data_IF_642250752717
#
_entry.id   IF_642250752717
#
_cell.length_a   1.000
_cell.length_b   1.000
_cell.length_c   1.000
_cell.angle_alpha   90.00
_cell.angle_beta   90.00
_cell.angle_gamma   90.00
#
_symmetry.space_group_name_H-M   'P 1'
#
loop_
_entity.id
_entity.type
_entity.pdbx_description
1 polymer ?
#
# COMPACT_ATOMS: atom_id res chain seq x y z
N UNK A 1 -9.74 4.85 22.73
CA UNK A 1 -8.90 4.89 21.35
C UNK A 1 -7.82 4.05 22.00
N UNK A 2 -7.26 3.46 21.10
CA UNK A 2 -5.88 2.56 20.81
C UNK A 2 -4.94 3.11 20.54
N UNK A 3 -3.26 2.62 21.02
CA UNK A 3 -2.30 3.05 20.39
C UNK A 3 -1.77 3.38 18.93
N UNK A 4 -1.50 4.50 18.79
CA UNK A 4 -1.06 4.53 17.06
C UNK A 4 0.73 4.14 16.97
N UNK A 5 1.29 3.13 16.73
CA UNK A 5 2.34 3.23 15.82
C UNK A 5 2.63 3.21 14.64
N UNK A 6 3.74 3.97 14.43
CA UNK A 6 4.27 4.85 13.16
C UNK A 6 5.23 3.67 12.55
N UNK A 7 5.13 3.59 11.40
CA UNK A 7 6.70 2.93 10.87
C UNK A 7 6.75 2.95 9.35
N UNK A 8 8.27 3.10 9.14
CA UNK A 8 8.66 3.11 8.27
C UNK A 8 10.04 2.02 8.20
N UNK A 9 9.51 1.89 6.34
CA UNK A 9 10.63 0.49 6.30
C UNK A 9 11.90 0.70 6.12
N UNK A 10 12.06 2.09 5.15
CA UNK A 10 13.36 2.25 5.58
C UNK A 10 14.05 1.74 4.41
N UNK A 11 13.31 1.26 3.26
CA UNK A 11 13.87 0.30 1.89
C UNK A 11 12.64 0.35 0.98
N UNK A 12 13.79 0.41 -0.38
CA UNK A 12 12.80 1.13 -1.14
C UNK A 12 12.52 -0.83 -2.20
N UNK A 13 12.76 -1.64 -1.97
CA UNK A 13 12.93 -3.12 -2.17
C UNK A 13 11.54 -3.64 -1.79
N UNK A 14 11.01 -3.77 -2.97
CA UNK A 14 9.20 -4.47 -2.97
C UNK A 14 9.35 -5.45 -2.27
N UNK A 15 10.39 -6.63 -2.61
CA UNK A 15 10.07 -7.93 -1.62
C UNK A 15 9.72 -7.96 -0.22
N UNK A 16 10.81 -6.75 -0.11
CA UNK A 16 11.74 -6.33 1.36
C UNK A 16 9.47 -5.70 2.10
N UNK A 17 9.54 -4.80 1.20
CA UNK A 17 8.42 -4.19 2.01
C UNK A 17 7.27 -4.88 1.99
N UNK A 18 6.61 -5.64 1.30
CA UNK A 18 5.59 -6.28 1.43
C UNK A 18 5.87 -7.69 2.25
N UNK A 19 7.23 -7.98 2.35
CA UNK A 19 7.15 -9.00 3.80
C UNK A 19 7.15 -8.63 5.01
N UNK A 20 7.54 -7.14 4.90
CA UNK A 20 7.54 -6.24 6.24
C UNK A 20 6.15 -5.75 6.84
N UNK A 21 5.36 -5.26 5.94
CA UNK A 21 3.56 -5.13 5.87
C UNK A 21 3.24 -6.04 6.21
N UNK A 22 3.60 -7.95 6.26
CA UNK A 22 2.82 -9.16 6.31
C UNK A 22 3.31 -9.39 7.66
N UNK A 23 4.37 -8.65 8.06
CA UNK A 23 4.48 -9.17 9.27
C UNK A 23 4.62 -8.10 10.23
N UNK A 24 4.16 -7.38 10.26
CA UNK A 24 3.22 -6.27 10.94
C UNK A 24 1.89 -6.74 11.38
N UNK A 25 1.38 -7.14 10.07
CA UNK A 25 0.03 -7.52 10.04
C UNK A 25 -0.22 -8.66 11.02
N UNK A 26 1.03 -9.84 11.04
CA UNK A 26 0.71 -11.33 11.53
C UNK A 26 1.43 -11.02 12.99
N UNK A 27 1.95 -10.44 13.56
CA UNK A 27 2.99 -10.40 15.04
C UNK A 27 2.75 -9.12 16.04
N UNK A 28 1.63 -8.10 14.91
CA UNK A 28 1.39 -7.07 15.91
C UNK A 28 1.02 -7.16 17.23
N UNK A 29 1.21 -6.45 17.81
CA UNK A 29 0.68 -5.93 19.51
C UNK A 29 -0.74 -5.08 19.20
N UNK A 30 -1.10 -5.05 20.56
CA UNK A 30 -2.34 -4.01 20.50
C UNK A 30 -1.86 -2.65 19.89
N UNK A 31 -3.42 -2.49 19.10
CA UNK A 31 -3.28 -0.86 18.76
C UNK A 31 -3.12 -0.82 16.74
N UNK A 32 -3.55 0.36 16.46
CA UNK A 32 -3.19 0.41 15.45
C UNK A 32 -1.50 0.89 14.68
N UNK A 33 -1.55 0.49 13.56
CA UNK A 33 -0.20 0.43 12.86
C UNK A 33 -0.93 1.37 11.38
N UNK A 34 0.39 2.61 11.34
CA UNK A 34 0.07 3.51 10.27
C UNK A 34 2.05 2.57 9.45
N UNK A 35 2.09 2.53 9.04
CA UNK A 35 3.08 2.18 7.94
C UNK A 35 3.32 2.96 6.64
N UNK A 36 4.27 3.77 6.68
CA UNK A 36 4.54 4.68 5.41
C UNK A 36 5.86 3.52 4.34
N UNK A 37 5.72 3.51 3.27
CA UNK A 37 6.52 2.73 2.48
C UNK A 37 6.47 3.46 0.98
N UNK A 38 7.85 2.51 0.09
CA UNK A 38 7.96 3.53 -1.07
C UNK A 38 8.45 2.29 -1.64
N UNK A 39 8.06 1.79 -3.13
CA UNK A 39 8.96 1.18 -3.86
C UNK A 39 9.02 1.25 -5.05
N UNK A 40 10.58 1.36 -5.72
CA UNK A 40 11.35 1.94 -6.82
C UNK A 40 10.73 0.60 -7.95
N UNK A 41 10.84 1.06 -8.82
CA UNK A 41 10.31 0.59 -10.34
C UNK A 41 9.96 -0.89 -10.65
N UNK A 42 8.65 -1.03 -9.68
CA UNK A 42 7.93 -2.12 -9.58
C UNK A 42 6.51 -2.14 -10.41
N UNK A 43 6.40 -3.58 -10.91
CA UNK A 43 5.26 -3.87 -11.37
C UNK A 43 4.78 -4.72 -9.85
N UNK A 44 3.41 -4.30 -9.25
CA UNK A 44 2.58 -5.12 -7.98
C UNK A 44 1.70 -5.69 -8.27
N UNK A 45 1.28 -6.75 -8.69
CA UNK A 45 0.32 -7.77 -9.07
C UNK A 45 -0.35 -8.58 -8.40
N UNK A 46 -2.16 -8.35 -8.46
CA UNK A 46 -2.97 -8.70 -7.28
C UNK A 46 -2.48 -10.33 -7.13
N UNK A 47 -2.66 -11.08 -5.65
CA UNK A 47 -2.69 -12.18 -5.24
C UNK A 47 -2.99 -13.31 -6.88
N UNK A 48 -4.18 -13.07 -7.51
CA UNK A 48 -4.72 -14.12 -8.62
C UNK A 48 -4.56 -13.68 -9.96
N UNK A 49 -3.72 -12.39 -9.87
CA UNK A 49 -3.58 -12.38 -11.38
C UNK A 49 -2.32 -13.35 -12.17
N UNK A 50 -2.44 -13.64 -13.24
CA UNK A 50 -1.36 -13.86 -14.23
C UNK A 50 -0.61 -12.98 -14.06
N UNK A 51 0.94 -13.31 -13.87
CA UNK A 51 1.77 -12.44 -13.65
C UNK A 51 2.08 -11.88 -15.61
N UNK A 52 2.53 -13.05 -16.16
CA UNK A 52 3.10 -12.99 -17.04
C UNK A 52 2.02 -12.55 -18.28
N UNK A 53 1.09 -12.47 -18.18
CA UNK A 53 -0.16 -11.82 -18.70
C UNK A 53 -0.23 -9.93 -18.62
N UNK A 54 -0.26 -9.79 -16.69
CA UNK A 54 -0.08 -8.49 -16.74
C UNK A 54 1.36 -7.34 -17.34
N UNK A 55 2.63 -8.21 -17.85
CA UNK A 55 3.64 -7.73 -17.89
C UNK A 55 4.40 -7.34 -19.37
N UNK A 56 4.71 -6.71 -20.15
CA UNK A 56 5.61 -6.88 -21.06
C UNK A 56 6.80 -7.47 -20.40
N UNK A 57 7.16 -8.62 -20.89
CA UNK A 57 8.43 -8.95 -20.10
C UNK A 57 9.75 -8.17 -21.13
N UNK A 58 10.05 -8.50 -22.27
CA UNK A 58 11.06 -7.43 -22.66
C UNK A 58 11.73 -6.30 -22.07
N UNK A 59 9.94 -5.44 -21.89
CA UNK A 59 10.27 -4.16 -21.26
C UNK A 59 11.12 -4.16 -20.03
N UNK A 60 10.40 -5.46 -18.92
CA UNK A 60 10.82 -5.37 -17.98
C UNK A 60 12.51 -5.89 -17.95
N UNK A 61 12.99 -6.63 -18.27
CA UNK A 61 14.01 -7.33 -18.88
C UNK A 61 14.76 -6.40 -18.96
N UNK A 62 14.51 -5.50 -20.02
CA UNK A 62 15.48 -4.59 -19.91
C UNK A 62 15.45 -3.15 -19.57
N UNK A 63 14.90 -2.78 -18.71
CA UNK A 63 14.49 -1.94 -18.04
C UNK A 63 14.35 -2.13 -16.43
N UNK A 64 15.12 -3.50 -15.90
CA UNK A 64 15.28 -4.36 -14.66
C UNK A 64 14.21 -4.06 -14.09
N UNK A 65 12.99 -3.62 -14.33
CA UNK A 65 11.81 -3.57 -13.58
C UNK A 65 11.71 -4.88 -12.58
N UNK A 66 11.21 -4.21 -11.39
CA UNK A 66 10.96 -5.46 -10.01
C UNK A 66 9.66 -5.64 -10.52
N UNK A 67 9.08 -7.23 -10.79
CA UNK A 67 7.58 -7.81 -10.68
C UNK A 67 7.48 -8.59 -9.28
N UNK A 68 6.59 -7.92 -8.46
CA UNK A 68 6.20 -8.76 -7.27
C UNK A 68 4.87 -9.05 -7.08
N UNK A 69 4.51 -10.23 -6.64
CA UNK A 69 3.02 -10.43 -5.80
C UNK A 69 2.75 -9.94 -4.59
N UNK A 70 1.49 -9.52 -4.53
CA UNK A 70 1.08 -9.15 -3.08
C UNK A 70 0.27 -10.22 -2.97
N UNK A 71 -0.13 -10.13 -1.29
CA UNK A 71 -1.08 -11.25 -1.03
C UNK A 71 -2.67 -10.90 -0.90
N UNK A 72 -3.04 -9.56 -1.00
CA UNK A 72 -4.10 -9.39 -1.64
C UNK A 72 -4.99 -9.43 -3.15
N UNK A 73 -6.46 -9.06 -3.08
CA UNK A 73 -6.73 -9.39 -4.74
C UNK A 73 -6.29 -7.64 -4.91
N UNK A 74 -7.47 -7.59 -6.54
CA UNK A 74 -7.06 -6.64 -7.17
C UNK A 74 -5.90 -6.54 -8.24
N UNK A 75 -6.16 -5.35 -9.11
CA UNK A 75 -5.17 -5.16 -10.40
C UNK A 75 -3.38 -5.29 -9.92
N UNK A 76 -3.04 -4.90 -11.35
CA UNK A 76 -1.80 -4.65 -11.34
C UNK A 76 -1.48 -3.24 -11.06
N UNK A 77 -0.48 -2.61 -10.35
CA UNK A 77 0.00 -1.24 -10.71
C UNK A 77 1.35 -0.82 -10.08
N UNK A 78 2.10 -0.27 -11.04
CA UNK A 78 3.54 0.25 -11.25
C UNK A 78 3.89 1.09 -10.11
N UNK A 79 4.85 1.43 -9.27
CA UNK A 79 5.19 2.25 -8.47
C UNK A 79 6.61 2.08 -8.83
N UNK A 80 7.06 3.81 -8.68
CA UNK A 80 8.22 4.19 -8.73
C UNK A 80 8.74 5.12 -7.29
N UNK A 81 9.20 6.17 -7.00
CA UNK A 81 9.97 7.12 -6.25
C UNK A 81 8.63 8.22 -5.73
N UNK A 82 7.78 8.33 -7.43
CA UNK A 82 6.99 9.16 -6.80
C UNK A 82 5.47 8.42 -6.29
N UNK A 83 5.48 7.11 -5.99
CA UNK A 83 4.65 7.26 -5.17
C UNK A 83 4.29 6.32 -3.92
N UNK A 84 4.23 7.38 -3.04
CA UNK A 84 4.14 7.02 -1.66
C UNK A 84 2.70 6.01 -1.17
N UNK A 85 2.98 4.55 -0.35
CA UNK A 85 2.37 3.97 0.13
C UNK A 85 1.95 3.92 1.11
N UNK A 86 0.81 3.43 1.71
CA UNK A 86 0.28 3.89 3.41
C UNK A 86 -0.36 2.14 3.09
N UNK A 87 0.06 1.77 4.35
CA UNK A 87 -0.57 1.10 5.18
C UNK A 87 -1.35 1.22 6.30
N UNK A 88 -2.71 0.97 6.56
CA UNK A 88 -3.24 1.18 7.83
C UNK A 88 -3.64 -0.11 8.19
N UNK A 89 -3.05 -0.71 9.98
CA UNK A 89 -3.45 -1.89 9.92
C UNK A 89 -4.34 -1.80 11.47
N UNK A 90 -5.16 -2.89 11.23
CA UNK A 90 -6.21 -2.17 12.73
C UNK A 90 -7.09 -3.44 13.07
N UNK A 91 -7.62 -3.54 14.07
CA UNK A 91 -8.40 -4.84 14.10
C UNK A 91 -9.58 -4.65 13.65
N UNK A 92 -9.94 -5.93 12.93
CA UNK A 92 -11.52 -5.78 12.48
C UNK A 92 -12.71 -5.89 13.96
N UNK A 93 -13.52 -4.41 13.21
CA UNK A 93 -14.68 -4.51 13.88
C UNK A 93 -15.34 -4.87 13.00
N UNK A 94 -16.65 -5.93 13.61
CA UNK A 94 -17.21 -6.92 12.40
C UNK A 94 -17.99 -6.17 12.08
N UNK A 95 -18.13 -5.00 12.01
CA UNK A 95 -18.72 -4.04 10.79
C UNK A 95 -18.11 -3.52 9.30
N UNK A 96 -18.22 -4.14 8.32
CA UNK A 96 -17.02 -3.84 6.90
C UNK A 96 -16.55 -2.74 7.28
N UNK A 97 -15.24 -3.10 6.86
CA UNK A 97 -14.17 -2.14 6.08
C UNK A 97 -14.81 -1.22 5.63
N UNK A 98 -15.32 0.00 6.15
CA UNK A 98 -15.55 1.09 5.98
C UNK A 98 -13.96 2.16 5.59
N UNK A 99 -14.04 2.20 4.10
CA UNK A 99 -12.53 2.76 3.49
C UNK A 99 -12.99 3.99 3.76
N UNK A 100 -14.11 4.77 3.94
CA UNK A 100 -14.03 6.20 4.61
C UNK A 100 -13.23 6.39 6.01
N UNK A 101 -13.05 5.28 6.95
CA UNK A 101 -12.46 5.33 7.90
C UNK A 101 -10.75 5.70 7.52
N UNK A 102 -10.05 5.17 6.70
CA UNK A 102 -9.21 5.26 6.42
C UNK A 102 -8.65 5.95 4.96
N UNK A 103 -9.55 6.81 4.39
CA UNK A 103 -9.52 7.61 3.45
C UNK A 103 -9.41 9.37 4.09
N UNK A 104 -10.21 9.33 5.37
CA UNK A 104 -10.62 10.47 5.85
C UNK A 104 -9.02 11.45 6.34
N UNK A 105 -7.89 10.28 6.71
CA UNK A 105 -7.52 10.99 7.48
C UNK A 105 -6.01 11.77 6.84
N UNK A 106 -6.09 10.65 5.35
CA UNK A 106 -5.34 10.98 4.45
C UNK A 106 -5.70 12.36 3.39
N UNK A 107 -7.23 12.43 3.40
CA UNK A 107 -7.76 13.76 2.75
C UNK A 107 -7.40 14.59 3.64
N UNK A 108 -7.62 14.70 5.02
CA UNK A 108 -7.50 15.67 6.26
C UNK A 108 -5.66 15.92 5.90
N UNK A 109 -5.48 15.18 5.87
CA UNK A 109 -3.39 15.49 5.99
C UNK A 109 -3.17 16.06 4.60
N UNK A 110 -3.54 15.95 3.58
CA UNK A 110 -3.17 16.63 2.75
C UNK A 110 -4.06 18.26 2.79
N UNK A 111 -5.10 18.05 3.18
CA UNK A 111 -5.85 19.58 3.09
C UNK A 111 -4.69 20.39 4.18
N UNK A 112 -4.39 20.02 5.40
CA UNK A 112 -3.27 20.52 6.00
C UNK A 112 -2.30 21.08 5.52
N UNK A 113 -1.54 20.01 4.51
CA UNK A 113 -0.58 20.41 3.46
C UNK A 113 -0.96 21.78 2.37
N UNK A 114 -2.07 22.16 2.50
CA UNK A 114 -2.44 23.36 1.92
C UNK A 114 -2.68 22.80 0.29
N UNK A 115 -3.29 21.11 0.09
CA UNK A 115 -3.49 21.00 -1.24
C UNK A 115 -5.30 20.68 -1.07
N UNK A 116 -5.82 21.08 -2.13
CA UNK A 116 -7.51 20.39 -2.67
C UNK A 116 -7.76 19.33 -2.34
N UNK A 117 -8.46 18.32 -1.92
CA UNK A 117 -8.15 17.32 -1.42
C UNK A 117 -9.62 16.50 -1.28
N UNK A 118 -10.07 15.58 -2.13
CA UNK A 118 -11.62 15.13 -1.47
C UNK A 118 -11.55 13.57 -1.49
N UNK A 119 -12.31 13.07 -1.04
CA UNK A 119 -12.77 11.25 -1.44
C UNK A 119 -13.22 11.09 -2.57
N UNK A 120 -13.14 10.87 -3.33
CA UNK A 120 -14.02 10.47 -4.56
C UNK A 120 -14.25 9.24 -5.36
N UNK A 121 -15.52 8.35 -5.46
CA UNK A 121 -15.73 7.10 -6.09
C UNK A 121 -15.47 5.98 -4.74
N UNK A 122 -15.18 4.76 -5.15
CA UNK A 122 -14.57 4.09 -4.40
C UNK A 122 -13.47 4.11 -3.71
N UNK A 123 -12.51 4.38 -3.87
CA UNK A 123 -11.36 4.28 -3.83
C UNK A 123 -9.97 5.68 -4.00
N UNK A 124 -10.78 6.48 -4.76
CA UNK A 124 -9.76 7.60 -4.96
C UNK A 124 -10.04 8.76 -4.04
N UNK A 125 -8.86 9.50 -3.80
CA UNK A 125 -8.49 11.13 -3.24
C UNK A 125 -8.02 11.73 -4.33
#
# INVERSE_FOLDING_TARGET
>A
MGKLHYLETGSQDPAYNLAFEEYVLTHRMEGDYLILWQNDNTVVVGQNQNAAAEINRAFVDAHHVHVVRRTTGGGAVYHDLGNLNYSFITDEDGDALRLERFTAPVVDALRALGLQAEASGRNDI
#
